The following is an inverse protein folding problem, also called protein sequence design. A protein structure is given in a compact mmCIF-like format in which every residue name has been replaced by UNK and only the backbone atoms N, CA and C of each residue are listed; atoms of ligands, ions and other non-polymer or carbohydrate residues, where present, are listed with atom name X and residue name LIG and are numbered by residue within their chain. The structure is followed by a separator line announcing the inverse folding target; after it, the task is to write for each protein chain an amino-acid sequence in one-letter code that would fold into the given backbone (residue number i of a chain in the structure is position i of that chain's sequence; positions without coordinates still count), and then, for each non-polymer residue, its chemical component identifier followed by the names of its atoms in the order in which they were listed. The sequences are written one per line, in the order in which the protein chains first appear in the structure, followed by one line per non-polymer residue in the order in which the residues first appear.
data_IF_719311728131
#
_entry.id   IF_719311728131
#
_cell.length_a   1.000
_cell.length_b   1.000
_cell.length_c   1.000
_cell.angle_alpha   90.00
_cell.angle_beta   90.00
_cell.angle_gamma   90.00
#
_symmetry.space_group_name_H-M   'P 1'
#
loop_
_entity.id
_entity.type
_entity.pdbx_description
1 polymer ?
#
# COMPACT_ATOMS: atom_id res chain seq x y z
N UNK A 1 7.95 9.16 -11.74
CA UNK A 1 6.70 9.89 -11.84
C UNK A 1 7.07 12.07 -11.39
N UNK A 2 6.50 12.87 -12.05
CA UNK A 2 6.50 14.02 -11.89
C UNK A 2 6.12 14.16 -10.41
N UNK A 3 6.96 14.94 -9.64
CA UNK A 3 6.79 15.49 -8.30
C UNK A 3 5.55 15.88 -8.24
N UNK A 4 4.95 15.69 -6.97
CA UNK A 4 3.01 15.92 -6.18
C UNK A 4 3.38 17.10 -5.98
N UNK A 5 2.67 18.48 -6.17
CA UNK A 5 2.32 19.14 -6.16
C UNK A 5 2.26 19.58 -4.52
N UNK A 6 3.32 20.46 -4.66
CA UNK A 6 3.52 20.77 -2.78
C UNK A 6 1.82 21.08 -2.33
N UNK A 7 1.55 22.30 -2.58
CA UNK A 7 0.14 22.55 -1.91
C UNK A 7 -0.69 21.57 -1.71
N UNK A 8 -0.89 21.03 -2.82
CA UNK A 8 -2.16 19.52 -2.62
C UNK A 8 -0.83 18.31 -1.52
N UNK A 9 0.13 18.09 -1.43
CA UNK A 9 1.08 16.95 -0.47
C UNK A 9 0.51 17.75 0.80
N UNK A 10 0.49 19.36 0.98
CA UNK A 10 0.51 19.76 2.51
C UNK A 10 -0.79 20.37 2.98
N UNK A 11 -1.44 20.84 2.21
CA UNK A 11 -3.19 20.88 2.19
C UNK A 11 -3.89 19.69 2.27
N UNK A 12 -3.84 18.39 1.96
CA UNK A 12 -4.87 17.32 1.66
C UNK A 12 -5.16 16.70 2.98
N UNK A 13 -3.86 16.36 3.66
CA UNK A 13 -4.14 15.61 5.13
C UNK A 13 -4.71 16.65 5.79
N UNK A 14 -4.42 18.35 5.70
CA UNK A 14 -5.02 19.38 6.90
C UNK A 14 -6.52 19.00 6.97
N UNK A 15 -6.59 19.26 4.84
CA UNK A 15 -8.54 19.45 4.56
C UNK A 15 -9.00 17.61 5.51
N UNK A 16 -8.30 17.16 5.44
CA UNK A 16 -9.35 15.70 5.72
C UNK A 16 -9.28 15.79 7.36
N UNK A 17 -8.36 16.19 8.09
CA UNK A 17 -8.31 16.16 9.15
C UNK A 17 -9.48 17.46 10.10
N UNK A 18 -9.06 18.08 9.38
CA UNK A 18 -10.31 19.47 9.94
C UNK A 18 -11.90 19.09 9.59
N UNK A 19 -12.18 18.59 8.61
CA UNK A 19 -12.89 17.66 7.95
C UNK A 19 -13.96 16.83 8.97
N UNK A 20 -13.10 15.74 9.17
CA UNK A 20 -13.15 14.90 10.31
C UNK A 20 -13.16 15.59 11.70
N UNK A 21 -12.59 16.70 12.52
CA UNK A 21 -12.74 16.91 13.50
C UNK A 21 -13.69 18.15 13.52
N UNK A 22 -14.47 18.78 12.55
CA UNK A 22 -15.70 19.85 12.52
C UNK A 22 -16.92 18.43 12.37
N UNK A 23 -16.84 17.84 11.40
CA UNK A 23 -17.68 16.47 11.90
C UNK A 23 -18.15 16.07 13.14
N UNK A 24 -16.94 15.73 14.02
CA UNK A 24 -17.08 15.30 15.52
C UNK A 24 -17.54 15.98 16.08
N UNK A 25 -17.00 17.42 16.27
CA UNK A 25 -17.79 18.60 16.76
C UNK A 25 -19.07 18.91 16.82
N UNK A 26 -19.49 18.90 15.73
CA UNK A 26 -21.05 19.38 15.70
C UNK A 26 -22.00 18.04 15.27
N UNK A 27 -21.29 17.23 15.38
CA UNK A 27 -22.32 16.03 15.36
C UNK A 27 -23.47 15.73 16.14
N UNK A 28 -22.95 16.16 17.19
CA UNK A 28 -23.91 16.07 18.21
C UNK A 28 -24.87 17.47 18.22
N UNK A 29 -25.15 18.29 17.30
CA UNK A 29 -25.53 19.41 17.52
C UNK A 29 -26.70 19.77 16.17
N UNK A 30 -25.87 19.09 15.07
CA UNK A 30 -26.33 18.94 13.75
C UNK A 30 -26.73 18.50 13.19
N UNK A 31 -28.07 18.23 13.08
CA UNK A 31 -28.51 16.73 12.08
C UNK A 31 -28.11 16.83 10.59
N UNK A 32 -27.19 15.96 10.15
CA UNK A 32 -26.95 15.84 8.72
C UNK A 32 -25.76 16.02 8.65
N UNK A 33 -24.57 16.44 9.05
CA UNK A 33 -23.39 16.72 9.56
C UNK A 33 -22.90 15.68 8.86
N UNK A 34 -22.91 14.08 9.06
CA UNK A 34 -22.53 13.09 8.64
C UNK A 34 -22.76 13.08 7.49
N UNK A 35 -23.82 13.34 6.43
CA UNK A 35 -23.97 13.29 5.01
C UNK A 35 -22.93 14.06 4.36
N UNK A 36 -22.88 15.53 4.86
CA UNK A 36 -22.22 16.58 4.06
C UNK A 36 -20.92 15.85 4.26
N UNK A 37 -20.12 15.75 5.28
CA UNK A 37 -18.99 15.12 5.35
C UNK A 37 -18.73 13.88 4.76
N UNK A 38 -19.04 13.18 4.63
CA UNK A 38 -19.15 11.89 3.80
C UNK A 38 -19.06 12.05 2.43
N UNK A 39 -20.29 13.08 1.71
CA UNK A 39 -19.62 13.95 0.16
C UNK A 39 -18.46 14.17 0.21
N UNK A 40 -18.10 15.36 1.10
CA UNK A 40 -16.69 16.21 0.71
C UNK A 40 -15.48 15.18 1.18
N UNK A 41 -15.91 14.16 1.90
CA UNK A 41 -14.63 13.07 1.99
C UNK A 41 -14.45 12.23 0.73
N UNK A 42 -15.91 12.13 -0.07
CA UNK A 42 -15.93 11.35 -1.36
C UNK A 42 -15.31 11.51 -2.37
N UNK A 43 -15.23 13.45 -2.67
CA UNK A 43 -15.07 13.87 -3.49
C UNK A 43 -13.73 14.26 -3.43
N UNK A 44 -13.05 14.59 -2.30
CA UNK A 44 -11.59 14.82 -2.11
C UNK A 44 -10.71 14.04 -2.15
N UNK A 45 -11.00 12.63 -1.62
CA UNK A 45 -10.69 11.23 -1.86
C UNK A 45 -10.88 10.74 -3.16
N UNK A 46 -11.39 10.85 -4.07
CA UNK A 46 -11.83 10.57 -5.47
C UNK A 46 -10.91 11.48 -6.36
N UNK A 47 -11.27 13.00 -6.03
CA UNK A 47 -9.58 13.99 -6.55
C UNK A 47 -8.50 13.56 -6.48
N UNK A 48 -7.89 13.29 -5.26
CA UNK A 48 -6.56 12.47 -4.89
C UNK A 48 -6.01 11.25 -6.05
N UNK A 49 -7.40 10.29 -5.78
CA UNK A 49 -6.83 8.80 -6.89
C UNK A 49 -6.84 9.66 -7.85
N UNK A 50 -7.80 10.09 -8.27
CA UNK A 50 -7.62 10.46 -10.22
C UNK A 50 -5.81 11.26 -10.46
N UNK A 51 -5.58 12.27 -9.30
CA UNK A 51 -4.45 12.72 -9.65
C UNK A 51 -3.10 11.80 -9.38
N UNK A 52 -3.43 11.12 -8.79
CA UNK A 52 -2.13 10.08 -8.15
C UNK A 52 -2.55 9.08 -9.17
N UNK A 53 -3.09 8.76 -10.04
CA UNK A 53 -3.16 7.67 -11.21
C UNK A 53 -2.65 8.33 -12.57
N UNK A 54 -3.01 9.74 -13.00
CA UNK A 54 -2.54 10.41 -13.74
C UNK A 54 -0.95 10.65 -13.82
N UNK A 55 -1.00 10.60 -12.49
CA UNK A 55 0.96 11.11 -12.47
C UNK A 55 1.89 10.07 -12.66
N UNK A 56 0.96 8.62 -11.94
CA UNK A 56 1.21 6.90 -12.24
C UNK A 56 1.76 6.78 -13.58
N UNK A 57 0.93 7.08 -14.28
CA UNK A 57 0.90 6.83 -15.34
C UNK A 57 1.96 7.87 -16.45
N UNK A 58 2.10 9.04 -15.93
CA UNK A 58 3.09 9.64 -17.06
C UNK A 58 4.68 9.45 -16.10
N UNK A 59 4.87 8.07 -16.03
CA UNK A 59 6.35 7.86 -15.32
C UNK A 59 7.59 7.90 -17.24
N UNK A 60 8.17 8.37 -16.88
CA UNK A 60 9.59 8.30 -18.12
C UNK A 60 10.03 7.16 -18.44
N UNK A 61 10.09 6.08 -17.34
CA UNK A 61 10.62 4.65 -17.45
C UNK A 61 9.18 3.57 -16.86
N UNK A 62 8.68 2.84 -17.96
CA UNK A 62 7.64 2.15 -17.51
C UNK A 62 8.54 0.94 -17.47
N UNK A 63 8.57 0.66 -16.32
CA UNK A 63 9.15 -0.66 -15.98
C UNK A 63 8.24 -1.63 -14.71
N UNK A 64 7.79 -2.98 -15.91
CA UNK A 64 6.57 -3.72 -14.88
C UNK A 64 6.84 -3.59 -13.66
N UNK A 65 6.39 -3.12 -12.54
CA UNK A 65 7.07 -3.13 -11.44
C UNK A 65 5.84 -4.03 -10.50
N UNK A 66 5.58 -4.94 -10.07
CA UNK A 66 4.88 -5.17 -8.63
C UNK A 66 3.99 -3.66 -8.08
N UNK A 67 4.60 -3.05 -7.37
CA UNK A 67 4.36 -1.70 -6.52
C UNK A 67 3.25 -1.20 -7.18
N UNK A 68 3.61 -0.71 -8.11
CA UNK A 68 3.01 0.19 -9.18
C UNK A 68 2.25 -0.09 -9.30
N UNK A 69 1.48 -1.39 -9.53
CA UNK A 69 0.09 -2.43 -10.01
C UNK A 69 -0.18 -2.22 -9.06
N UNK A 70 0.04 -2.71 -7.67
CA UNK A 70 -0.78 -2.07 -6.20
C UNK A 70 -1.18 -1.37 -6.19
N UNK A 71 -0.76 -0.15 -6.22
CA UNK A 71 -0.88 1.12 -6.28
C UNK A 71 -1.97 1.63 -7.31
N UNK A 72 -2.02 1.15 -8.67
CA UNK A 72 -2.81 1.41 -9.56
C UNK A 72 -4.15 0.51 -9.32
N UNK A 73 -4.26 -0.49 -8.25
CA UNK A 73 -5.27 -1.40 -8.03
C UNK A 73 -6.08 -0.81 -6.87
N UNK A 74 -5.06 -0.67 -5.98
CA UNK A 74 -5.93 0.49 -4.85
C UNK A 74 -6.36 1.57 -4.97
N UNK A 75 -5.85 2.48 -5.66
CA UNK A 75 -6.22 3.86 -6.31
C UNK A 75 -7.63 3.93 -7.25
N UNK A 76 -7.61 2.25 -7.77
CA UNK A 76 -8.94 2.55 -8.87
C UNK A 76 -9.95 1.69 -7.62
N UNK A 77 -9.55 0.47 -6.88
CA UNK A 77 -10.41 0.74 -5.81
C UNK A 77 -11.13 1.20 -4.97
N UNK A 78 -10.21 2.36 -4.67
CA UNK A 78 -10.99 3.67 -3.91
C UNK A 78 -11.53 4.68 -4.36
N UNK A 79 -11.57 4.41 -5.89
CA UNK A 79 -12.38 5.21 -6.77
C UNK A 79 -14.07 4.95 -6.48
N UNK A 80 -13.91 3.47 -6.88
CA UNK A 80 -14.88 2.62 -6.92
C UNK A 80 -15.86 2.57 -5.35
N UNK A 81 -14.92 3.06 -4.55
CA UNK A 81 -15.58 2.68 -3.17
C UNK A 81 -16.31 3.95 -2.68
N UNK A 82 -15.71 5.27 -3.43
CA UNK A 82 -16.35 6.12 -2.96
C UNK A 82 -17.19 6.84 -4.12
N UNK A 83 -17.68 6.15 -5.05
CA UNK A 83 -18.41 6.20 -5.96
C UNK A 83 -19.66 5.39 -5.46
N UNK A 84 -19.50 4.41 -4.94
CA UNK A 84 -20.22 3.20 -4.23
C UNK A 84 -20.79 4.47 -2.56
N UNK A 85 -20.49 4.91 -2.21
CA UNK A 85 -20.66 5.85 -1.15
C UNK A 85 -21.59 6.80 -1.25
N UNK A 86 -21.39 7.64 -2.72
CA UNK A 86 -21.97 8.56 -2.94
C UNK A 86 -23.31 8.47 -3.80
N UNK A 87 -23.35 6.67 -4.43
CA UNK A 87 -24.47 6.38 -5.13
C UNK A 87 -25.37 5.43 -3.81
N UNK A 88 -25.15 5.12 -2.60
CA UNK A 88 -25.59 4.55 -1.44
C UNK A 88 -26.62 5.94 -1.01
N UNK A 89 -26.42 6.98 -1.59
CA UNK A 89 -26.99 8.10 -0.82
C UNK A 89 -28.26 8.55 -2.01
N UNK A 90 -28.71 7.75 -2.96
CA UNK A 90 -29.27 7.72 -4.31
C UNK A 90 -30.15 6.22 -4.23
N UNK A 91 -30.04 6.09 -2.95
CA UNK A 91 -30.89 4.35 -3.55
C UNK A 91 -31.45 3.91 -1.85
N UNK A 92 -32.07 3.30 -2.03
CA UNK A 92 -32.42 2.14 -0.64
C UNK A 92 -31.87 0.91 -0.20
N UNK A 93 -31.51 0.35 -1.51
CA UNK A 93 -30.44 -0.42 -1.69
C UNK A 93 -29.29 -0.71 -0.36
N UNK A 94 -28.70 -2.04 0.28
CA UNK A 94 -27.94 -1.85 1.05
C UNK A 94 -26.62 -2.37 0.09
N UNK A 95 -26.86 -2.86 -1.67
CA UNK A 95 -25.94 -3.00 -2.33
C UNK A 95 -24.48 -1.81 -2.06
N UNK A 96 -24.74 -0.78 -2.86
CA UNK A 96 -23.39 0.43 -2.84
C UNK A 96 -22.60 0.35 -1.04
N UNK A 97 -23.43 0.36 -0.11
CA UNK A 97 -22.58 -0.03 0.98
C UNK A 97 -21.46 -1.26 1.10
N UNK A 98 -22.01 -2.51 0.35
CA UNK A 98 -21.17 -3.71 0.31
C UNK A 98 -20.20 -2.94 -0.60
N UNK A 99 -20.36 -2.97 -1.94
CA UNK A 99 -19.30 -2.52 -3.01
C UNK A 99 -18.42 -1.40 -1.64
N UNK A 100 -18.41 -0.36 -1.24
CA UNK A 100 -17.49 0.68 -0.72
C UNK A 100 -17.21 -0.15 0.19
N UNK A 101 -17.34 -1.46 1.43
CA UNK A 101 -16.93 -2.10 1.94
C UNK A 101 -15.50 -3.04 1.76
N UNK A 102 -16.26 -3.71 0.47
CA UNK A 102 -15.09 -4.80 -0.32
C UNK A 102 -13.94 -3.82 -1.01
N UNK A 103 -14.55 -3.07 -1.76
CA UNK A 103 -13.52 -1.51 -2.02
C UNK A 103 -12.63 -0.72 -1.49
N UNK A 104 -13.26 -0.31 -0.77
CA UNK A 104 -12.59 0.67 0.64
C UNK A 104 -11.30 -0.90 1.21
N UNK A 105 -11.71 -1.45 1.72
CA UNK A 105 -10.57 -2.57 2.27
C UNK A 105 -9.45 -3.30 1.21
N UNK A 106 -10.26 -3.64 -0.15
CA UNK A 106 -9.35 -3.80 -1.38
C UNK A 106 -7.88 -2.51 -1.44
N UNK A 107 -8.73 -1.05 -1.23
CA UNK A 107 -7.48 -0.10 -1.63
C UNK A 107 -6.78 -0.19 -0.02
N UNK A 108 -7.41 -0.65 0.84
CA UNK A 108 -6.33 -0.35 2.12
C UNK A 108 -4.88 -1.36 1.56
N UNK A 109 -5.48 -2.46 1.41
CA UNK A 109 -4.56 -3.71 1.34
C UNK A 109 -3.57 -3.86 0.05
N UNK A 110 -4.03 -2.95 -0.69
CA UNK A 110 -3.58 -2.83 -2.17
C UNK A 110 -2.48 -1.98 -1.56
N UNK A 111 -2.36 -0.85 -1.05
CA UNK A 111 -1.63 0.16 -0.67
C UNK A 111 -0.59 -0.66 0.44
N UNK A 112 -0.93 -1.07 1.46
CA UNK A 112 -0.48 -1.90 2.39
C UNK A 112 0.64 -3.28 1.31
N UNK A 113 0.55 -3.67 0.52
CA UNK A 113 1.11 -4.51 -0.03
C UNK A 113 2.25 -3.74 -0.89
N UNK A 114 1.84 -2.79 -1.89
CA UNK A 114 2.56 -1.92 -2.10
C UNK A 114 4.02 -1.42 -1.26
N UNK A 115 3.72 -1.04 -0.02
CA UNK A 115 4.47 -0.33 1.32
C UNK A 115 5.41 -1.48 1.40
N UNK A 116 4.88 -2.64 1.63
CA UNK A 116 5.43 -3.82 2.33
C UNK A 116 6.61 -4.35 1.19
N UNK A 117 6.71 -4.11 -0.10
CA UNK A 117 7.32 -4.69 -1.50
C UNK A 117 8.86 -3.07 -1.52
N UNK A 118 8.48 -1.98 -0.97
CA UNK A 118 9.48 -1.49 -0.64
C UNK A 118 9.67 -1.27 0.73
N UNK A 119 9.20 -1.20 1.56
CA UNK A 119 9.97 -1.28 2.60
C UNK A 119 10.76 -2.56 3.07
N UNK A 120 10.43 -3.54 3.06
CA UNK A 120 10.97 -5.02 3.28
C UNK A 120 12.58 -4.74 2.77
N UNK A 121 12.54 -4.72 1.36
CA UNK A 121 13.67 -4.69 1.20
C UNK A 121 14.41 -3.65 1.52
N UNK A 122 13.97 -2.35 1.29
CA UNK A 122 14.81 -1.31 1.51
C UNK A 122 15.63 -1.33 3.09
N UNK A 123 14.83 -1.73 4.14
CA UNK A 123 15.04 -1.94 5.38
C UNK A 123 16.54 -2.78 5.49
N UNK A 124 15.91 -4.12 4.87
CA UNK A 124 17.80 -5.10 5.18
C UNK A 124 18.45 -4.23 4.56
N UNK A 125 18.64 -3.97 3.05
CA UNK A 125 19.56 -3.40 2.34
C UNK A 125 20.33 -2.19 3.15
N UNK A 126 19.18 -0.69 3.92
CA UNK A 126 19.60 0.11 4.41
C UNK A 126 20.44 -0.16 5.75
N UNK A 127 19.95 -1.56 7.01
CA UNK A 127 20.40 -2.36 7.69
C UNK A 127 22.17 -2.32 7.46
N UNK A 128 21.82 -3.37 6.50
CA UNK A 128 23.76 -3.70 6.26
C UNK A 128 24.53 -3.00 5.67
N UNK A 129 23.96 -2.11 5.00
CA UNK A 129 24.98 -0.57 4.46
C UNK A 129 25.12 -0.13 5.02
N UNK A 130 24.17 0.28 6.30
CA UNK A 130 24.70 0.87 7.55
C UNK A 130 25.73 0.22 8.57
N UNK A 131 25.65 -0.92 8.47
CA UNK A 131 26.53 -1.48 9.53
C UNK A 131 28.18 -1.68 8.90
N UNK A 132 28.13 -1.54 7.64
CA UNK A 132 29.23 -0.98 6.77
C UNK A 132 29.83 -2.74 6.00
N UNK A 133 28.58 -3.06 5.90
CA UNK A 133 28.64 -4.38 4.61
C UNK A 133 28.60 -4.34 3.42
N UNK A 134 30.29 -4.13 2.80
CA UNK A 134 30.00 -4.19 1.22
C UNK A 134 29.32 -4.93 0.34
N UNK A 135 29.06 -6.43 0.67
CA UNK A 135 27.98 -7.23 0.00
C UNK A 135 26.63 -7.30 0.59
N UNK A 136 26.25 -5.84 0.85
CA UNK A 136 24.39 -5.97 1.28
C UNK A 136 24.03 -6.06 0.10
N UNK A 137 22.57 -7.11 -0.20
CA UNK A 137 21.85 -7.63 -1.30
C UNK A 137 21.57 -6.11 -1.63
N UNK A 138 21.37 -6.23 -2.90
CA UNK A 138 20.26 -4.86 -3.75
C UNK A 138 18.53 -5.30 -3.55
N UNK A 139 17.93 -4.38 -3.55
CA UNK A 139 16.71 -4.45 -3.26
C UNK A 139 15.47 -5.75 -3.87
N UNK A 140 15.85 -5.46 -5.04
CA UNK A 140 15.74 -6.66 -6.05
C UNK A 140 16.53 -7.93 -5.78
N UNK A 141 17.30 -8.31 -4.97
CA UNK A 141 17.95 -9.71 -4.42
C UNK A 141 17.59 -9.73 -3.40
N UNK A 142 16.95 -9.08 -2.59
CA UNK A 142 16.03 -9.70 -1.04
C UNK A 142 14.14 -9.62 -1.62
N UNK A 143 13.66 -9.40 -2.82
CA UNK A 143 12.99 -9.62 -2.66
C UNK A 143 12.58 -9.79 -4.65
N UNK A 144 12.72 -10.41 -5.20
CA UNK A 144 12.74 -10.73 -6.50
C UNK A 144 11.37 -10.09 -7.06
N UNK A 145 11.85 -9.11 -8.19
CA UNK A 145 10.63 -8.51 -8.54
C UNK A 145 9.42 -9.40 -9.45
N UNK A 146 9.73 -10.63 -10.03
CA UNK A 146 8.31 -11.57 -10.24
C UNK A 146 8.18 -12.28 -9.37
N UNK A 147 8.29 -11.95 -8.28
CA UNK A 147 8.11 -13.09 -6.91
C UNK A 147 6.59 -11.83 -6.24
N UNK A 148 7.32 -10.43 -6.13
CA UNK A 148 5.83 -9.58 -6.31
C UNK A 148 5.29 -9.74 -7.39
N UNK A 149 4.72 -9.50 -8.24
CA UNK A 149 4.24 -10.17 -9.09
C UNK A 149 3.36 -11.01 -9.38
N UNK A 150 3.48 -12.09 -8.71
CA UNK A 150 3.22 -13.91 -8.23
C UNK A 150 2.00 -13.05 -6.78
N UNK A 151 2.53 -12.57 -6.13
CA UNK A 151 1.37 -12.01 -5.13
C UNK A 151 0.30 -10.61 -5.60
N UNK A 152 0.88 -10.18 -6.55
CA UNK A 152 -0.48 -9.11 -7.52
C UNK A 152 -1.01 -9.74 -7.97
N UNK A 153 -0.89 -10.85 -8.29
CA UNK A 153 -2.12 -11.99 -8.97
C UNK A 153 -3.39 -12.47 -8.12
N UNK A 154 -2.10 -13.39 -7.58
CA UNK A 154 -2.99 -13.79 -5.98
C UNK A 154 -3.72 -12.75 -5.46
N UNK A 155 -3.27 -11.62 -5.03
CA UNK A 155 -4.60 -10.60 -4.47
C UNK A 155 -5.60 -9.91 -5.97
N UNK A 156 -5.06 -9.79 -7.21
CA UNK A 156 -5.73 -9.32 -8.25
C UNK A 156 -6.86 -10.44 -8.39
N UNK A 157 -6.75 -12.35 -8.11
CA UNK A 157 -8.03 -13.20 -8.17
C UNK A 157 -8.65 -12.97 -6.97
N UNK A 158 -8.20 -12.75 -5.76
CA UNK A 158 -8.78 -12.40 -4.20
C UNK A 158 -10.03 -11.66 -4.23
N UNK A 159 -9.53 -10.22 -5.10
CA UNK A 159 -10.75 -9.15 -5.44
C UNK A 159 -11.70 -9.33 -6.54
N UNK A 160 -11.22 -10.34 -7.73
CA UNK A 160 -12.42 -10.52 -8.28
C UNK A 160 -13.38 -11.59 -7.57
N UNK A 161 -13.05 -12.68 -6.76
CA UNK A 161 -13.91 -13.56 -6.13
C UNK A 161 -14.46 -12.74 -4.88
N UNK A 162 -13.96 -11.67 -4.14
CA UNK A 162 -14.55 -10.89 -3.28
C UNK A 162 -16.11 -10.04 -4.35
N UNK A 163 -15.76 -9.65 -5.52
CA UNK A 163 -16.81 -9.13 -6.09
C UNK A 163 -17.48 -10.13 -6.74
N UNK A 164 -17.60 -11.61 -7.11
CA UNK A 164 -18.32 -12.39 -7.48
C UNK A 164 -19.23 -13.26 -6.14
N UNK A 165 -18.26 -12.57 -4.98
CA UNK A 165 -19.57 -13.40 -3.99
C UNK A 165 -20.66 -12.19 -3.67
N UNK A 166 -20.49 -11.56 -4.19
CA UNK A 166 -21.91 -10.04 -4.02
C UNK A 166 -23.17 -11.43 -4.48
N UNK A 167 -22.63 -12.12 -5.86
CA UNK A 167 -23.77 -12.80 -6.42
C UNK A 167 -23.78 -14.08 -6.04
N UNK A 168 -22.95 -14.81 -5.48
CA UNK A 168 -22.82 -16.20 -5.08
C UNK A 168 -22.31 -16.37 -3.80
N UNK A 169 -22.86 -16.59 -3.00
CA UNK A 169 -22.22 -16.20 -1.42
C UNK A 169 -20.95 -17.27 -0.87
N UNK A 170 -21.05 -18.66 -1.50
CA UNK A 170 -19.96 -19.66 -1.27
C UNK A 170 -18.90 -18.68 -1.64
N UNK A 171 -18.62 -18.28 -2.38
CA UNK A 171 -17.50 -17.68 -2.83
C UNK A 171 -16.58 -16.70 -2.22
N UNK A 172 -17.20 -16.37 -0.92
CA UNK A 172 -17.02 -15.61 0.35
C UNK A 172 -15.80 -16.48 0.95
N UNK A 173 -16.07 -17.78 1.04
CA UNK A 173 -14.92 -19.39 1.31
C UNK A 173 -13.78 -18.85 0.91
N UNK A 174 -13.66 -18.56 -0.65
CA UNK A 174 -12.59 -19.44 -1.47
C UNK A 174 -12.00 -17.89 -0.83
N UNK A 175 -12.42 -16.41 -1.24
CA UNK A 175 -12.05 -14.64 -1.14
C UNK A 175 -11.21 -15.27 0.06
N UNK A 176 -11.35 -15.66 1.32
CA UNK A 176 -10.99 -15.93 2.67
C UNK A 176 -10.29 -17.10 2.46
N UNK A 177 -9.64 -18.00 1.63
CA UNK A 177 -8.72 -18.64 1.25
C UNK A 177 -7.30 -18.07 0.24
N UNK A 178 -8.01 -17.38 -0.32
CA UNK A 178 -6.94 -16.56 -1.03
C UNK A 178 -6.56 -15.35 -0.06
N UNK A 179 -7.21 -14.57 0.61
CA UNK A 179 -6.61 -13.65 1.76
C UNK A 179 -5.30 -14.22 2.55
N UNK A 180 -6.03 -15.50 3.39
CA UNK A 180 -4.59 -16.35 3.84
C UNK A 180 -3.68 -16.63 3.24
N UNK A 181 -4.01 -17.07 1.86
CA UNK A 181 -2.94 -17.54 1.01
C UNK A 181 -1.94 -16.06 0.25
N UNK A 182 -2.51 -14.86 0.52
CA UNK A 182 -1.55 -13.34 0.50
C UNK A 182 -0.82 -13.40 1.44
N UNK A 183 -1.45 -13.30 2.76
CA UNK A 183 -0.77 -13.30 4.17
C UNK A 183 0.43 -14.45 4.66
N UNK A 184 0.27 -15.41 3.91
CA UNK A 184 1.20 -16.74 4.08
C UNK A 184 2.35 -16.10 2.92
N UNK A 185 1.90 -15.70 1.84
CA UNK A 185 2.83 -15.60 0.71
C UNK A 185 3.68 -14.53 1.23
N UNK A 186 3.04 -13.24 2.41
CA UNK A 186 3.88 -11.86 2.71
C UNK A 186 4.69 -12.59 3.83
N UNK A 187 4.40 -13.31 4.80
CA UNK A 187 5.00 -14.17 5.84
C UNK A 187 6.50 -14.51 5.25
N UNK A 188 6.05 -15.30 3.90
CA UNK A 188 7.15 -15.84 3.45
C UNK A 188 8.46 -15.31 2.83
N UNK A 189 8.10 -13.88 2.64
CA UNK A 189 8.72 -13.00 1.73
C UNK A 189 9.77 -12.37 2.84
N UNK A 190 9.08 -12.46 4.13
CA UNK A 190 9.80 -11.26 5.27
C UNK A 190 10.83 -12.87 6.02
N UNK A 191 10.57 -13.91 5.73
CA UNK A 191 11.41 -15.42 6.25
C UNK A 191 12.17 -15.63 5.19
N UNK A 192 12.24 -15.01 4.28
CA UNK A 192 13.34 -14.79 2.80
C UNK A 192 14.18 -14.09 3.14
N UNK A 193 13.30 -12.77 3.30
CA UNK A 193 14.41 -11.29 3.44
C UNK A 193 15.67 -11.54 4.55
N UNK A 194 14.91 -11.92 5.63
CA UNK A 194 15.60 -12.17 7.47
C UNK A 194 16.63 -13.32 6.76
N UNK A 195 16.25 -14.50 6.01
CA UNK A 195 17.09 -15.18 6.33
C UNK A 195 18.53 -14.94 5.48
N UNK A 196 18.08 -14.07 4.33
CA UNK A 196 19.52 -13.34 3.56
C UNK A 196 20.31 -12.70 3.78
N UNK A 197 19.45 -11.38 4.96
CA UNK A 197 19.88 -10.29 5.52
C UNK A 197 20.71 -11.92 6.87
N UNK A 198 20.64 -12.35 7.95
CA UNK A 198 21.80 -13.59 8.14
C UNK A 198 23.08 -14.00 7.65
N UNK A 199 22.60 -14.71 6.92
CA UNK A 199 23.99 -14.95 6.09
C UNK A 199 24.89 -13.87 5.29
N UNK A 200 24.32 -12.73 5.14
CA UNK A 200 24.95 -11.60 4.70
C UNK A 200 25.47 -11.01 5.79
N UNK A 201 25.55 -11.13 7.24
CA UNK A 201 26.18 -10.67 8.41
C UNK A 201 27.08 -11.62 8.66
N UNK A 202 26.94 -13.17 8.78
CA UNK A 202 27.73 -14.64 8.84
C UNK A 202 28.70 -14.20 7.54
N UNK A 203 28.95 -13.78 6.51
CA UNK A 203 29.93 -14.20 5.19
C UNK A 203 30.33 -12.98 4.40
N UNK A 204 29.57 -11.95 4.91
CA UNK A 204 29.97 -10.75 4.22
C UNK A 204 31.36 -9.80 4.81
N UNK A 205 31.62 -9.23 3.81
CA UNK A 205 33.00 -8.27 4.09
C UNK A 205 32.42 -7.32 4.86
N UNK A 206 32.38 -6.69 5.92
CA UNK A 206 32.63 -5.62 6.66
C UNK A 206 33.59 -4.69 6.96
N UNK A 207 33.31 -3.54 6.94
CA UNK A 207 34.45 -2.24 7.18
C UNK A 207 35.20 -2.70 8.13
N UNK A 208 36.20 -2.95 8.54
CA UNK A 208 37.39 -3.35 9.72
C UNK A 208 37.94 -1.05 9.96
N UNK A 209 37.65 -0.64 10.10
CA UNK A 209 38.62 0.43 10.41
C UNK A 209 39.79 -0.25 11.40
N UNK A 210 40.62 -0.44 10.75
CA UNK A 210 41.81 -0.63 11.09
C UNK A 210 42.42 0.48 12.54
N UNK A 211 42.44 -0.69 13.55
CA UNK A 211 42.43 0.14 14.86
C UNK A 211 44.00 0.01 15.23
N UNK A 212 44.76 -0.31 14.20
CA UNK A 212 46.54 -0.25 13.87
C UNK A 212 47.17 1.41 13.79
N UNK A 213 46.15 2.54 13.79
CA UNK A 213 46.71 3.92 13.53
C UNK A 213 47.25 4.54 14.72
N UNK A 214 46.79 3.87 16.26
CA UNK A 214 47.58 4.11 17.31
C UNK A 214 48.82 3.29 17.86
N UNK A 215 49.26 2.52 16.90
CA UNK A 215 50.61 1.92 17.50
C UNK A 215 52.00 2.61 16.94
N UNK A 216 51.83 3.69 16.23
CA UNK A 216 53.03 3.92 15.23
C UNK A 216 53.55 5.59 15.53
N UNK A 217 53.12 6.13 16.58
CA UNK A 217 54.24 7.22 18.08
C UNK A 217 54.68 6.54 19.25
N UNK A 218 55.34 5.83 19.71
CA UNK A 218 56.94 5.87 20.31
C UNK A 218 57.60 6.62 20.08
#
# INVERSE_FOLDING_TARGET
TPAYPKKIADTLPIILVALLLTTLALSFWISGIWQVSHTLIAITLSGYALLTLRKLSQRKRPVADATVWFWRTGLAALLIAMAALLIDKLTSSAFPMKIFAIFYAVFALSIVLAMFYKIVPFLTWFHLNSEGYFTAPMMHEVIHPKTAMKHLYIHLAMVVIFVLSLLFAPLLYLAGILTILSFVWMLWQIIHAWRLYRQTQKTGEKFEINANMQAGSR
#
